data_IF_830603314032
#
_entry.id   IF_830603314032
#
_cell.length_a   1.000
_cell.length_b   1.000
_cell.length_c   1.000
_cell.angle_alpha   90.00
_cell.angle_beta   90.00
_cell.angle_gamma   90.00
#
_symmetry.space_group_name_H-M   'P 1'
#
loop_
_entity.id
_entity.type
_entity.pdbx_description
1 polymer ?
#
# COMPACT_ATOMS: atom_id res chain seq x y z
N UNK A 1 5.96 -20.35 -4.99
CA UNK A 1 6.27 -19.14 -6.19
C UNK A 1 5.43 -18.82 -6.38
N UNK A 2 4.89 -17.02 -6.14
CA UNK A 2 4.42 -16.46 -6.60
C UNK A 2 4.40 -16.49 -8.34
N UNK A 3 3.48 -16.48 -9.21
CA UNK A 3 3.61 -17.55 -10.85
C UNK A 3 3.68 -15.54 -11.42
N UNK A 4 4.86 -15.32 -11.95
CA UNK A 4 5.34 -14.39 -12.61
C UNK A 4 4.48 -13.29 -13.44
N UNK A 5 3.06 -14.35 -14.02
CA UNK A 5 1.37 -13.40 -14.91
C UNK A 5 1.56 -12.50 -13.28
N UNK A 6 1.40 -12.21 -12.61
CA UNK A 6 0.51 -11.76 -11.56
C UNK A 6 1.68 -10.41 -11.06
N UNK A 7 2.43 -10.22 -11.76
CA UNK A 7 3.72 -9.18 -11.74
C UNK A 7 3.09 -7.93 -12.78
N UNK A 8 2.16 -7.73 -13.53
CA UNK A 8 1.84 -6.87 -14.63
C UNK A 8 0.46 -6.28 -13.95
N UNK A 9 0.39 -5.70 -12.51
CA UNK A 9 -0.55 -5.35 -12.17
C UNK A 9 -0.54 -3.39 -12.31
N UNK A 10 -1.45 -3.13 -12.57
CA UNK A 10 -1.57 -1.91 -13.03
C UNK A 10 -1.91 -0.87 -11.31
N UNK A 11 -0.95 -0.03 -11.49
CA UNK A 11 -1.08 0.66 -9.96
C UNK A 11 -1.21 2.04 -10.03
N UNK A 12 -1.77 2.60 -9.33
CA UNK A 12 -1.38 4.30 -8.99
C UNK A 12 -0.71 4.60 -7.74
N UNK A 13 0.31 4.99 -8.11
CA UNK A 13 1.63 5.96 -7.45
C UNK A 13 1.49 7.26 -7.01
N UNK A 14 1.19 7.64 -5.89
CA UNK A 14 1.92 9.39 -5.58
C UNK A 14 3.06 9.95 -5.33
N UNK A 15 3.49 10.19 -5.83
CA UNK A 15 4.94 10.34 -5.93
C UNK A 15 5.05 12.40 -5.97
N UNK A 16 5.71 12.59 -5.29
CA UNK A 16 6.25 13.98 -5.09
C UNK A 16 7.27 13.97 -5.27
N UNK A 17 7.46 14.62 -6.83
CA UNK A 17 8.94 15.32 -7.65
C UNK A 17 9.20 16.95 -7.47
N UNK A 18 10.70 16.70 -7.26
CA UNK A 18 10.98 17.97 -6.59
C UNK A 18 11.17 19.38 -7.78
N UNK A 19 10.05 18.91 -8.59
CA UNK A 19 9.59 20.43 -9.57
C UNK A 19 8.94 21.13 -9.00
N UNK A 20 9.74 22.21 -8.27
CA UNK A 20 9.12 23.23 -7.32
C UNK A 20 8.30 24.25 -8.57
N UNK A 21 7.98 23.82 -9.64
CA UNK A 21 7.15 24.78 -10.66
C UNK A 21 6.24 24.52 -11.23
N UNK A 22 5.12 23.50 -11.31
CA UNK A 22 3.75 22.92 -11.89
C UNK A 22 2.90 22.98 -10.28
N UNK A 23 2.13 23.07 -9.61
CA UNK A 23 0.92 23.05 -9.19
C UNK A 23 0.07 22.37 -9.64
N UNK A 24 -0.18 21.16 -10.22
CA UNK A 24 -1.24 21.07 -10.69
C UNK A 24 -1.06 19.15 -10.80
N UNK A 25 -1.83 18.50 -9.97
CA UNK A 25 -2.68 16.96 -9.93
C UNK A 25 -0.83 16.26 -10.65
N UNK A 26 0.28 16.49 -10.68
CA UNK A 26 1.29 15.63 -11.70
C UNK A 26 1.56 14.65 -10.33
N UNK A 27 1.39 14.56 -9.61
CA UNK A 27 2.52 13.50 -8.30
C UNK A 27 1.25 11.86 -8.52
N UNK A 28 0.40 12.02 -9.27
CA UNK A 28 -0.18 10.69 -9.75
C UNK A 28 0.42 10.15 -10.64
N UNK A 29 0.85 9.26 -10.52
CA UNK A 29 1.45 8.37 -11.43
C UNK A 29 1.03 7.12 -11.70
N UNK A 30 0.34 6.17 -13.09
CA UNK A 30 0.10 4.84 -13.63
C UNK A 30 1.39 4.15 -13.36
N UNK A 31 1.49 3.07 -13.09
CA UNK A 31 2.84 2.33 -13.20
C UNK A 31 4.45 2.77 -12.91
N UNK A 32 4.09 4.24 -12.43
CA UNK A 32 5.62 4.66 -12.42
C UNK A 32 6.88 3.62 -11.98
N UNK A 33 7.27 2.76 -11.77
CA UNK A 33 7.75 1.72 -10.87
C UNK A 33 7.13 0.24 -11.00
N UNK A 34 8.12 -0.81 -11.38
CA UNK A 34 7.65 -2.19 -11.38
C UNK A 34 7.14 -2.17 -9.62
N UNK A 35 6.45 -3.47 -9.69
CA UNK A 35 6.27 -3.48 -7.82
C UNK A 35 6.79 -3.71 -7.35
N UNK A 36 8.13 -4.53 -7.36
CA UNK A 36 9.40 -4.39 -6.52
C UNK A 36 10.19 -3.40 -6.46
N UNK A 37 10.00 -2.83 -6.81
CA UNK A 37 10.85 -1.48 -6.75
C UNK A 37 9.92 -0.14 -5.86
N UNK A 38 10.75 0.01 -4.82
CA UNK A 38 10.23 1.26 -3.61
C UNK A 38 11.25 2.23 -3.30
N UNK A 39 10.75 3.09 -2.90
CA UNK A 39 11.48 4.99 -2.46
C UNK A 39 13.08 4.82 -2.60
N UNK A 40 13.83 5.58 -2.37
CA UNK A 40 15.06 5.82 -2.82
C UNK A 40 14.93 5.63 -1.21
N UNK A 41 16.42 4.94 -0.56
CA UNK A 41 16.82 4.62 0.40
C UNK A 41 17.79 5.92 0.69
N UNK A 42 18.22 6.53 -0.03
CA UNK A 42 19.19 7.39 0.74
C UNK A 42 19.34 8.41 0.14
N UNK A 43 19.14 10.29 0.69
CA UNK A 43 19.29 11.21 0.20
C UNK A 43 20.05 11.37 -1.04
N UNK A 44 20.75 11.47 -0.65
CA UNK A 44 22.65 11.39 -1.50
C UNK A 44 22.96 10.38 -2.33
N UNK A 45 22.24 9.31 -2.25
CA UNK A 45 22.42 8.47 -3.47
C UNK A 45 20.59 7.46 -4.34
N UNK A 46 20.14 8.20 -4.95
CA UNK A 46 19.17 8.13 -5.63
C UNK A 46 19.21 6.88 -6.43
N UNK A 47 20.21 5.99 -6.64
CA UNK A 47 20.27 4.76 -7.25
C UNK A 47 20.09 3.39 -6.01
N UNK A 48 20.33 3.74 -4.86
CA UNK A 48 19.76 2.95 -3.79
C UNK A 48 18.25 2.72 -3.81
N UNK A 49 17.36 2.39 -3.57
CA UNK A 49 16.36 2.00 -3.47
C UNK A 49 15.81 0.78 -2.77
N UNK A 50 14.30 1.39 -1.33
CA UNK A 50 14.02 0.00 -1.12
C UNK A 50 13.56 -0.94 -2.21
N UNK A 51 13.27 -2.42 -1.74
CA UNK A 51 13.20 -3.42 -2.21
C UNK A 51 11.32 -3.58 -2.02
N UNK A 52 10.39 -4.20 -2.53
CA UNK A 52 9.21 -4.69 -1.87
C UNK A 52 9.20 -6.53 -2.60
N UNK A 53 8.27 -6.79 -1.54
CA UNK A 53 8.04 -7.72 -1.43
C UNK A 53 6.88 -8.35 -1.62
N UNK A 54 6.02 -9.36 -2.43
CA UNK A 54 4.25 -9.42 -2.30
C UNK A 54 4.14 -10.30 -0.85
N UNK A 55 3.90 -10.17 -0.43
CA UNK A 55 3.35 -10.90 1.31
C UNK A 55 2.06 -12.00 0.83
N UNK A 56 1.34 -11.27 -0.08
CA UNK A 56 -0.11 -12.28 -0.07
C UNK A 56 -0.76 -11.29 -1.24
N UNK A 57 -1.79 -12.37 -1.79
CA UNK A 57 -2.55 -11.51 -2.93
C UNK A 57 -4.08 -12.77 -2.64
N UNK A 58 -5.00 -11.62 -3.45
CA UNK A 58 -6.14 -12.40 -3.44
C UNK A 58 -6.59 -12.26 -4.90
N UNK A 59 -7.66 -13.06 -5.59
CA UNK A 59 -8.51 -12.95 -6.71
C UNK A 59 -9.99 -13.43 -6.79
N UNK A 60 -10.88 -12.95 -7.21
CA UNK A 60 -12.29 -12.98 -7.74
C UNK A 60 -12.82 -12.59 -6.08
N UNK A 61 -14.01 -13.60 -6.19
CA UNK A 61 -14.80 -13.10 -5.24
C UNK A 61 -14.18 -12.55 -4.04
N UNK A 62 -13.75 -13.25 -3.72
CA UNK A 62 -13.30 -12.68 -1.93
C UNK A 62 -11.90 -10.99 -2.20
N UNK A 63 -11.56 -10.95 -3.59
CA UNK A 63 -11.07 -9.55 -4.04
C UNK A 63 -12.24 -8.72 -4.00
N UNK A 64 -13.68 -8.90 -4.62
CA UNK A 64 -14.63 -8.16 -5.47
C UNK A 64 -14.94 -7.43 -3.64
N UNK A 65 -15.22 -8.73 -2.82
CA UNK A 65 -15.32 -8.34 -1.42
C UNK A 65 -15.03 -7.41 -0.46
N UNK A 66 -13.32 -7.36 -0.59
CA UNK A 66 -12.72 -6.69 0.04
C UNK A 66 -12.39 -5.33 -0.52
N UNK A 67 -12.51 -5.56 -2.38
CA UNK A 67 -12.76 -3.69 -2.38
C UNK A 67 -14.39 -3.05 -2.14
N UNK A 68 -15.54 -4.07 -2.66
CA UNK A 68 -16.74 -3.22 -1.68
C UNK A 68 -16.53 -3.02 -0.48
N UNK A 69 -16.01 -3.62 0.43
CA UNK A 69 -16.10 -3.13 1.79
C UNK A 69 -15.08 -2.11 2.20
N UNK A 70 -14.28 -2.29 1.55
CA UNK A 70 -13.34 -0.79 1.34
C UNK A 70 -14.25 0.18 0.82
N UNK A 71 -14.72 0.66 -0.14
CA UNK A 71 -15.45 1.58 -1.12
C UNK A 71 -16.56 2.19 0.32
N UNK A 72 -16.95 1.17 0.69
CA UNK A 72 -18.33 1.29 1.95
C UNK A 72 -18.01 1.81 3.04
N UNK A 73 -17.12 1.60 3.24
CA UNK A 73 -16.46 1.13 4.83
C UNK A 73 -14.73 2.50 5.51
N UNK A 74 -14.40 2.81 4.29
CA UNK A 74 -13.06 3.59 4.74
C UNK A 74 -13.64 4.81 5.50
N UNK A 75 -14.29 5.78 5.39
CA UNK A 75 -15.31 6.77 5.96
C UNK A 75 -15.41 6.40 7.69
N UNK A 76 -15.30 5.26 7.68
CA UNK A 76 -15.60 4.56 9.29
C UNK A 76 -14.43 4.64 9.77
N UNK A 77 -13.15 4.27 9.36
CA UNK A 77 -12.09 3.94 9.84
C UNK A 77 -11.39 4.93 10.47
N UNK A 78 -11.54 4.77 11.90
CA UNK A 78 -10.93 5.23 12.93
C UNK A 78 -9.95 6.63 12.87
N UNK A 79 -9.06 6.04 12.06
CA UNK A 79 -7.84 6.80 11.70
C UNK A 79 -7.56 7.34 10.31
N UNK A 80 -8.60 7.41 9.58
CA UNK A 80 -8.81 8.04 8.35
C UNK A 80 -8.27 9.24 8.01
N UNK A 81 -8.31 10.25 9.05
CA UNK A 81 -7.60 11.18 9.06
C UNK A 81 -6.32 11.85 9.58
N UNK A 82 -5.75 10.62 10.34
CA UNK A 82 -4.58 10.64 11.04
C UNK A 82 -3.06 9.74 10.50
N UNK A 83 -2.34 10.15 10.15
CA UNK A 83 -1.01 9.35 10.15
C UNK A 83 0.19 10.01 11.18
N UNK A 84 0.78 8.58 11.65
CA UNK A 84 1.52 8.41 12.44
C UNK A 84 2.46 7.51 12.12
N UNK A 85 4.45 7.65 11.87
CA UNK A 85 4.71 6.86 11.10
C UNK A 85 5.06 6.18 11.96
N UNK A 86 5.29 6.28 13.44
CA UNK A 86 5.50 5.25 14.47
C UNK A 86 4.22 4.37 15.27
N UNK A 87 2.84 5.02 15.07
CA UNK A 87 1.65 4.58 15.07
C UNK A 87 0.42 4.31 14.00
N UNK A 88 -0.49 5.02 14.23
CA UNK A 88 -1.50 4.49 13.27
C UNK A 88 -1.23 4.80 11.75
N UNK A 89 -1.38 4.22 10.59
CA UNK A 89 -0.18 4.41 9.25
C UNK A 89 -1.29 3.15 8.47
N UNK A 90 -0.84 3.19 6.96
CA UNK A 90 -1.57 2.45 6.04
C UNK A 90 -1.58 0.87 6.81
N UNK A 91 -0.38 0.43 7.45
CA UNK A 91 -0.48 -0.64 7.53
C UNK A 91 -1.63 -1.03 8.75
N UNK A 92 -2.24 -0.58 9.65
CA UNK A 92 -3.21 -0.30 10.48
C UNK A 92 -4.33 -0.53 9.56
N UNK A 93 -4.38 0.70 9.02
CA UNK A 93 -5.62 0.37 7.71
C UNK A 93 -5.90 -0.98 7.15
N UNK A 94 -4.77 -1.25 6.65
CA UNK A 94 -4.67 -2.63 6.09
C UNK A 94 -4.61 -4.13 7.35
N UNK A 95 -4.20 -4.14 8.44
CA UNK A 95 -4.93 -4.69 9.24
C UNK A 95 -6.05 -5.00 9.39
N UNK A 96 -6.89 -3.58 9.48
CA UNK A 96 -8.37 -3.47 9.88
C UNK A 96 -9.13 -4.20 8.83
N UNK A 97 -8.83 -4.36 7.65
CA UNK A 97 -9.22 -4.74 6.35
C UNK A 97 -9.12 -6.28 6.55
N UNK A 98 -7.99 -6.63 6.74
CA UNK A 98 -8.05 -7.97 6.93
C UNK A 98 -8.18 -8.72 7.93
N UNK A 99 -8.86 -8.25 9.18
CA UNK A 99 -9.20 -8.65 10.35
C UNK A 99 -10.67 -8.67 9.67
N UNK A 100 -11.39 -8.33 9.08
CA UNK A 100 -12.82 -8.96 8.36
C UNK A 100 -13.10 -9.65 7.64
N UNK A 101 -11.77 -10.14 7.08
CA UNK A 101 -11.62 -11.01 5.62
C UNK A 101 -10.79 -12.26 6.40
N UNK A 102 -11.00 -12.97 7.90
CA UNK A 102 -10.11 -13.77 8.21
C UNK A 102 -9.71 -15.22 7.26
N UNK A 103 -10.63 -15.35 6.17
CA UNK A 103 -10.75 -16.21 4.97
C UNK A 103 -9.68 -16.21 4.04
N UNK A 104 -8.89 -14.67 4.12
CA UNK A 104 -7.75 -14.09 3.07
C UNK A 104 -6.40 -15.33 3.67
N UNK A 105 -6.47 -15.36 5.18
CA UNK A 105 -5.25 -15.70 5.44
C UNK A 105 -4.08 -15.15 5.45
N UNK A 106 -4.57 -13.99 4.73
CA UNK A 106 -3.24 -12.85 4.40
C UNK A 106 -2.89 -12.28 5.96
N UNK A 107 -1.69 -12.03 5.86
CA UNK A 107 -1.03 -11.71 7.70
C UNK A 107 0.37 -10.73 7.45
N UNK A 108 0.15 -9.35 7.30
CA UNK A 108 1.01 -8.40 8.20
C UNK A 108 2.60 -8.74 8.58
N UNK A 109 3.13 -8.68 7.95
CA UNK A 109 4.43 -9.30 8.75
C UNK A 109 4.91 -8.75 10.25
N UNK A 110 6.17 -8.91 11.26
CA UNK A 110 6.06 -8.71 12.34
C UNK A 110 6.78 -6.77 12.19
N UNK A 111 7.54 -6.91 11.30
CA UNK A 111 7.94 -5.69 10.92
C UNK A 111 6.80 -4.47 10.50
N UNK A 112 5.51 -4.88 10.34
CA UNK A 112 4.70 -3.47 9.61
C UNK A 112 4.65 -3.00 11.07
N UNK A 113 5.16 -1.78 11.62
CA UNK A 113 5.07 -0.91 12.36
C UNK A 113 3.60 -0.19 11.98
N UNK A 114 2.71 -0.28 13.24
CA UNK A 114 1.30 0.45 13.03
C UNK A 114 0.65 -0.45 13.15
N UNK A 115 0.94 -1.93 12.68
CA UNK A 115 -0.10 -3.23 12.98
C UNK A 115 -0.96 -3.71 14.05
N UNK A 116 -1.09 -2.91 15.35
CA UNK A 116 -1.38 -3.16 16.46
C UNK A 116 -2.32 -2.18 17.31
N UNK A 117 -2.44 -1.11 16.76
CA UNK A 117 -3.16 0.09 16.69
C UNK A 117 -4.81 0.19 16.70
N UNK A 118 -5.37 -1.12 16.36
CA UNK A 118 -6.48 -1.30 16.53
C UNK A 118 -7.64 -1.14 17.70
#
# INVERSE_FOLDING_TARGET
MLNNKFLEINRYEVWQSKNKKVIKLEHLRKNLFKPKIGMIKYYTNRNKRFTSKIIGFETGNLAEQINEFVNKNYTNYKYKDKYNYLGNNCNTFVDWILKQFPQSKIKLPFMAIGKKYN
#
